data_IF_191513502071
#
_entry.id   IF_191513502071
#
_cell.length_a   1.000
_cell.length_b   1.000
_cell.length_c   1.000
_cell.angle_alpha   90.00
_cell.angle_beta   90.00
_cell.angle_gamma   90.00
#
_symmetry.space_group_name_H-M   'P 1'
#
loop_
_entity.id
_entity.type
_entity.pdbx_description
1 polymer ?
#
# COMPACT_ATOMS: atom_id res chain seq x y z
N UNK A 1 79.16 -26.23 -69.56
CA UNK A 1 79.70 -24.32 -69.68
C UNK A 1 81.21 -24.91 -68.95
N UNK A 2 82.22 -23.61 -68.95
CA UNK A 2 83.79 -23.82 -68.26
C UNK A 2 83.17 -22.79 -67.87
N UNK A 3 83.73 -22.53 -67.06
CA UNK A 3 84.43 -21.31 -65.84
C UNK A 3 85.23 -20.30 -66.35
N UNK A 4 84.57 -19.13 -66.63
CA UNK A 4 85.29 -17.71 -66.66
C UNK A 4 86.79 -17.88 -66.00
N UNK A 5 87.65 -17.53 -66.50
CA UNK A 5 88.85 -16.68 -66.19
C UNK A 5 88.95 -15.66 -65.13
N UNK A 6 87.78 -15.57 -64.57
CA UNK A 6 87.97 -14.48 -63.30
C UNK A 6 86.52 -14.71 -62.69
N UNK A 7 86.71 -14.45 -61.45
CA UNK A 7 85.76 -14.76 -60.04
C UNK A 7 84.48 -14.28 -60.67
N UNK A 8 83.17 -15.38 -60.40
CA UNK A 8 81.56 -15.67 -60.66
C UNK A 8 81.29 -14.95 -59.20
N UNK A 9 80.93 -13.88 -59.31
CA UNK A 9 80.25 -14.29 -58.37
C UNK A 9 78.32 -13.32 -58.63
N UNK A 10 77.50 -14.56 -58.32
CA UNK A 10 76.16 -15.28 -58.57
C UNK A 10 75.36 -14.66 -56.73
N UNK A 11 74.69 -13.49 -57.40
CA UNK A 11 73.87 -13.10 -56.73
C UNK A 11 72.50 -13.78 -56.80
N UNK A 12 71.94 -14.08 -55.38
CA UNK A 12 70.51 -15.11 -55.17
C UNK A 12 69.36 -13.83 -53.95
N UNK A 13 68.23 -13.43 -54.74
CA UNK A 13 67.62 -12.72 -54.39
C UNK A 13 65.90 -13.75 -53.23
N UNK A 14 66.12 -13.29 -52.17
CA UNK A 14 65.17 -14.25 -51.29
C UNK A 14 63.77 -13.02 -51.19
N UNK A 15 62.65 -13.77 -51.42
CA UNK A 15 61.15 -12.41 -51.10
C UNK A 15 60.75 -13.60 -49.84
N UNK A 16 60.13 -12.99 -49.49
CA UNK A 16 59.42 -13.46 -48.02
C UNK A 16 58.18 -13.55 -48.46
N UNK A 17 57.50 -14.82 -47.83
CA UNK A 17 56.35 -15.41 -48.02
C UNK A 17 55.35 -14.44 -47.61
N UNK A 18 53.81 -14.90 -48.49
CA UNK A 18 52.56 -14.14 -47.59
C UNK A 18 51.89 -15.94 -46.98
N UNK A 19 51.48 -15.47 -45.99
CA UNK A 19 50.56 -16.66 -45.12
C UNK A 19 49.41 -15.53 -44.75
N UNK A 20 47.97 -16.49 -44.94
CA UNK A 20 46.67 -16.10 -44.86
C UNK A 20 46.41 -16.05 -43.35
N UNK A 21 46.43 -14.47 -43.04
CA UNK A 21 45.63 -13.94 -41.22
C UNK A 21 43.94 -14.05 -41.34
N UNK A 22 43.22 -14.56 -41.24
CA UNK A 22 41.97 -14.58 -40.87
C UNK A 22 41.35 -14.34 -39.07
N UNK A 23 40.89 -12.83 -39.29
CA UNK A 23 39.83 -12.45 -37.97
C UNK A 23 38.94 -12.86 -38.16
N UNK A 24 38.36 -13.50 -37.31
CA UNK A 24 36.86 -14.42 -36.76
C UNK A 24 36.07 -13.77 -35.48
N UNK A 25 35.07 -13.31 -35.86
CA UNK A 25 34.19 -12.63 -34.45
C UNK A 25 33.00 -13.63 -34.62
N UNK A 26 32.58 -13.69 -33.25
CA UNK A 26 31.64 -14.91 -32.91
C UNK A 26 31.08 -15.39 -34.01
N UNK A 27 32.46 -16.51 -34.09
CA UNK A 27 32.35 -17.07 -35.47
C UNK A 27 31.72 -16.92 -36.81
N UNK A 28 31.99 -15.79 -37.28
CA UNK A 28 32.20 -15.23 -39.01
C UNK A 28 33.23 -14.39 -38.78
N UNK A 29 33.82 -14.74 -40.24
CA UNK A 29 34.97 -14.17 -40.77
C UNK A 29 34.54 -12.84 -40.67
N UNK A 30 35.39 -11.50 -40.13
CA UNK A 30 35.31 -10.35 -40.13
C UNK A 30 36.50 -9.49 -41.04
N UNK A 31 37.46 -10.14 -40.97
CA UNK A 31 38.43 -10.03 -42.43
C UNK A 31 39.77 -10.70 -42.57
N UNK A 32 40.25 -11.13 -43.31
CA UNK A 32 40.80 -11.91 -44.23
C UNK A 32 41.77 -11.40 -45.36
N UNK A 33 43.30 -11.65 -45.27
CA UNK A 33 44.13 -11.34 -45.80
C UNK A 33 45.62 -11.79 -45.97
N UNK A 34 46.37 -11.38 -47.38
CA UNK A 34 47.80 -12.05 -47.17
C UNK A 34 48.56 -11.19 -46.82
N UNK A 35 49.38 -11.75 -45.47
CA UNK A 35 50.23 -10.72 -44.72
C UNK A 35 51.96 -11.46 -44.83
N UNK A 36 52.43 -10.38 -45.32
CA UNK A 36 54.21 -11.07 -45.07
C UNK A 36 54.46 -11.35 -43.92
N UNK A 37 55.41 -12.45 -44.26
CA UNK A 37 56.08 -13.20 -42.70
C UNK A 37 56.69 -11.94 -41.94
N UNK A 38 56.76 -12.03 -40.51
CA UNK A 38 57.79 -10.81 -39.55
C UNK A 38 56.88 -9.66 -39.69
N UNK A 39 55.99 -9.43 -40.57
CA UNK A 39 55.06 -8.15 -40.50
C UNK A 39 54.05 -7.95 -39.62
N UNK A 40 54.24 -6.97 -38.98
CA UNK A 40 53.51 -6.73 -37.76
C UNK A 40 52.03 -6.68 -37.71
N UNK A 41 51.07 -7.85 -37.11
CA UNK A 41 49.60 -8.04 -37.22
C UNK A 41 49.26 -6.71 -37.03
N UNK A 42 48.14 -5.87 -37.32
CA UNK A 42 47.51 -4.72 -37.22
C UNK A 42 45.83 -5.16 -37.42
N UNK A 43 45.18 -5.28 -36.40
CA UNK A 43 43.76 -5.33 -35.80
C UNK A 43 42.51 -4.69 -36.41
N UNK A 44 42.00 -5.05 -37.37
CA UNK A 44 40.72 -4.44 -37.52
C UNK A 44 39.37 -3.93 -36.80
N UNK A 45 38.85 -2.76 -36.92
CA UNK A 45 38.17 -2.74 -36.42
C UNK A 45 36.90 -3.16 -35.45
N UNK A 46 36.07 -3.30 -34.58
CA UNK A 46 35.24 -4.12 -34.17
C UNK A 46 34.06 -3.30 -34.27
N UNK A 47 32.91 -3.81 -34.91
CA UNK A 47 31.71 -3.43 -35.06
C UNK A 47 31.19 -3.46 -33.29
N UNK A 48 30.26 -2.37 -33.23
CA UNK A 48 29.60 -2.07 -31.79
C UNK A 48 28.35 -3.31 -32.24
N UNK A 49 28.46 -3.96 -30.49
CA UNK A 49 26.66 -4.94 -30.87
C UNK A 49 26.02 -4.77 -29.77
N UNK A 50 24.86 -4.30 -30.01
CA UNK A 50 24.17 -3.72 -28.89
C UNK A 50 24.07 -4.72 -27.15
N UNK A 51 24.22 -3.99 -26.19
CA UNK A 51 24.00 -5.08 -25.04
C UNK A 51 25.76 -6.03 -24.71
N UNK A 52 26.47 -5.48 -26.03
CA UNK A 52 27.74 -6.53 -25.87
C UNK A 52 29.20 -5.62 -25.62
N UNK A 53 29.73 -6.12 -25.14
CA UNK A 53 31.06 -5.88 -24.96
C UNK A 53 32.15 -7.05 -25.58
N UNK A 54 32.84 -6.18 -26.28
CA UNK A 54 34.33 -6.66 -27.08
C UNK A 54 35.48 -7.34 -26.28
N UNK A 55 35.29 -9.10 -26.13
CA UNK A 55 36.36 -9.52 -25.08
C UNK A 55 37.46 -9.56 -25.57
N UNK A 56 37.91 -9.44 -27.08
CA UNK A 56 39.23 -9.00 -27.35
C UNK A 56 39.55 -10.28 -28.44
N UNK A 57 40.74 -10.20 -28.76
CA UNK A 57 41.46 -11.07 -29.81
C UNK A 57 42.07 -12.36 -28.88
N UNK A 58 41.41 -13.44 -29.06
CA UNK A 58 42.17 -14.53 -28.51
C UNK A 58 43.39 -14.97 -29.72
N UNK A 59 44.73 -15.34 -29.20
CA UNK A 59 45.74 -16.01 -29.87
C UNK A 59 46.56 -15.20 -30.72
N UNK A 60 46.64 -13.62 -30.41
CA UNK A 60 46.71 -12.63 -31.62
C UNK A 60 48.37 -12.90 -31.58
N UNK A 61 48.88 -13.42 -32.54
CA UNK A 61 50.37 -13.12 -32.76
C UNK A 61 51.02 -11.52 -32.83
N UNK A 62 52.28 -11.23 -32.22
CA UNK A 62 52.89 -9.83 -32.31
C UNK A 62 53.05 -9.46 -33.97
N UNK A 63 53.42 -10.54 -34.40
CA UNK A 63 54.43 -10.66 -36.27
C UNK A 63 53.46 -12.07 -36.77
N UNK A 64 53.35 -11.84 -38.19
CA UNK A 64 52.91 -12.54 -38.88
C UNK A 64 54.19 -14.26 -38.97
N UNK A 65 54.06 -15.34 -38.51
CA UNK A 65 54.66 -16.35 -38.39
C UNK A 65 54.44 -17.07 -39.94
N UNK A 66 55.75 -17.86 -40.23
CA UNK A 66 55.49 -18.91 -41.44
C UNK A 66 54.65 -19.71 -42.02
N UNK A 67 53.37 -19.97 -41.27
CA UNK A 67 51.96 -20.55 -41.55
C UNK A 67 51.01 -19.59 -41.32
N UNK A 68 49.79 -19.69 -41.89
CA UNK A 68 48.20 -19.16 -41.92
C UNK A 68 47.34 -19.00 -40.30
N UNK A 69 47.31 -18.32 -40.14
CA UNK A 69 46.72 -17.68 -38.93
C UNK A 69 45.69 -17.36 -38.70
N UNK A 70 44.50 -18.14 -37.64
CA UNK A 70 43.31 -17.91 -37.38
C UNK A 70 43.54 -17.01 -36.10
N UNK A 71 42.53 -15.37 -35.88
CA UNK A 71 42.50 -15.26 -34.92
C UNK A 71 40.66 -14.79 -34.40
N UNK A 72 40.91 -15.46 -33.08
CA UNK A 72 39.12 -15.54 -32.52
C UNK A 72 38.88 -14.15 -31.83
N UNK A 73 37.57 -13.91 -31.98
CA UNK A 73 37.63 -12.80 -31.09
C UNK A 73 36.04 -13.22 -30.56
N UNK A 74 35.75 -12.69 -29.36
CA UNK A 74 34.04 -12.99 -29.06
C UNK A 74 33.52 -11.39 -28.45
N UNK A 75 31.88 -11.68 -28.08
CA UNK A 75 31.43 -10.47 -27.58
C UNK A 75 31.45 -10.84 -26.24
N UNK A 76 31.38 -10.57 -25.16
CA UNK A 76 30.29 -10.71 -24.03
C UNK A 76 29.37 -9.78 -23.32
N UNK A 77 28.23 -10.21 -22.99
CA UNK A 77 26.87 -9.80 -22.40
C UNK A 77 27.50 -8.67 -21.75
N UNK A 78 26.64 -7.24 -21.88
CA UNK A 78 26.71 -6.22 -20.83
C UNK A 78 25.98 -6.80 -19.70
N UNK A 79 25.80 -6.10 -18.66
CA UNK A 79 25.12 -5.97 -17.44
C UNK A 79 24.27 -4.75 -17.40
N UNK A 80 23.12 -4.57 -17.15
CA UNK A 80 22.49 -2.95 -16.43
C UNK A 80 21.84 -3.29 -15.07
N UNK A 81 21.86 -1.77 -14.59
CA UNK A 81 21.04 -2.60 -13.22
C UNK A 81 19.36 -2.20 -13.55
N UNK A 82 19.40 -3.12 -12.98
CA UNK A 82 17.85 -3.21 -12.70
C UNK A 82 16.96 -2.98 -11.23
N UNK A 83 16.48 -2.05 -11.28
CA UNK A 83 15.73 -1.42 -10.01
C UNK A 83 14.20 -1.44 -10.13
N UNK A 84 13.37 -2.23 -8.98
CA UNK A 84 11.98 -2.27 -8.52
C UNK A 84 11.67 -1.26 -7.36
N UNK A 85 10.66 -0.09 -8.10
CA UNK A 85 10.43 0.96 -7.36
C UNK A 85 9.05 1.06 -6.71
N UNK A 86 8.65 0.80 -5.46
CA UNK A 86 6.85 0.80 -4.92
C UNK A 86 6.58 1.91 -4.31
N UNK A 87 6.08 2.79 -4.73
CA UNK A 87 6.00 4.02 -3.84
C UNK A 87 6.80 4.79 -3.61
N UNK A 88 7.73 4.66 -4.13
CA UNK A 88 9.29 5.61 -4.20
C UNK A 88 10.35 4.90 -3.33
N UNK A 89 10.08 3.42 -3.06
CA UNK A 89 11.06 3.12 -2.25
C UNK A 89 11.37 1.72 -2.80
N UNK A 90 12.66 1.71 -2.90
CA UNK A 90 13.56 0.66 -3.71
C UNK A 90 12.93 -1.21 -3.37
N UNK A 91 12.35 -1.81 -3.75
CA UNK A 91 11.91 -3.05 -3.24
C UNK A 91 12.89 -3.95 -3.74
N UNK A 92 13.89 -3.93 -4.81
CA UNK A 92 14.95 -4.98 -5.19
C UNK A 92 16.01 -4.25 -6.28
N UNK A 93 17.30 -4.08 -6.19
CA UNK A 93 17.80 -3.77 -7.09
C UNK A 93 19.27 -4.50 -7.49
N UNK A 94 19.48 -4.87 -8.66
CA UNK A 94 20.51 -5.95 -9.06
C UNK A 94 20.94 -5.59 -10.73
N UNK A 95 22.23 -5.81 -11.04
CA UNK A 95 22.65 -6.53 -12.04
C UNK A 95 21.93 -7.35 -12.99
N UNK A 96 21.34 -7.84 -14.24
CA UNK A 96 20.93 -8.15 -14.94
C UNK A 96 21.69 -8.26 -16.36
N UNK A 97 22.34 -9.23 -16.70
CA UNK A 97 22.82 -8.92 -18.29
C UNK A 97 21.62 -9.36 -19.13
N UNK A 98 21.96 -8.41 -20.65
CA UNK A 98 21.49 -7.95 -21.69
C UNK A 98 20.62 -9.04 -22.32
N UNK A 99 19.14 -9.12 -22.36
CA UNK A 99 18.85 -10.18 -23.45
C UNK A 99 18.52 -11.18 -22.05
N UNK A 100 18.61 -11.43 -20.25
CA UNK A 100 17.99 -12.17 -19.48
C UNK A 100 16.54 -11.86 -19.42
N UNK A 101 15.91 -12.88 -19.00
CA UNK A 101 14.27 -12.74 -18.85
C UNK A 101 14.01 -11.90 -17.17
N UNK A 102 13.45 -10.80 -17.32
CA UNK A 102 12.73 -10.08 -16.02
C UNK A 102 12.11 -10.55 -15.01
N UNK A 103 12.16 -11.34 -14.50
CA UNK A 103 10.98 -11.89 -13.28
C UNK A 103 10.99 -10.80 -11.59
N UNK A 104 9.48 -10.28 -12.04
CA UNK A 104 9.55 -9.08 -10.70
C UNK A 104 9.46 -9.62 -9.34
N UNK A 105 9.67 -8.88 -8.97
CA UNK A 105 9.67 -9.52 -7.24
C UNK A 105 8.45 -9.49 -6.74
N UNK A 106 8.01 -10.16 -6.09
CA UNK A 106 7.10 -10.02 -4.83
C UNK A 106 6.65 -8.46 -4.09
N UNK A 107 6.10 -7.91 -4.19
CA UNK A 107 5.95 -6.27 -3.72
C UNK A 107 5.85 -6.77 -1.85
N UNK A 108 6.45 -6.06 -0.81
CA UNK A 108 6.03 -6.10 0.62
C UNK A 108 4.44 -5.64 0.58
N UNK A 109 3.86 -6.88 1.49
CA UNK A 109 2.54 -5.93 2.08
C UNK A 109 2.66 -4.90 2.95
N UNK A 110 1.24 -4.01 2.60
CA UNK A 110 1.40 -2.88 3.03
C UNK A 110 -0.34 -2.68 3.47
N UNK A 111 -0.34 -2.41 5.17
CA UNK A 111 -1.34 -2.26 5.64
C UNK A 111 -2.70 -1.83 5.35
N UNK A 112 -3.54 -1.88 5.15
CA UNK A 112 -4.65 -0.93 4.20
C UNK A 112 -4.72 -1.13 2.74
N UNK A 113 -3.32 -1.65 1.94
CA UNK A 113 -3.04 -1.25 1.03
C UNK A 113 -3.27 -2.32 -0.10
N UNK A 114 -3.61 -2.58 -1.32
CA UNK A 114 -3.32 -3.47 -1.97
C UNK A 114 -2.49 -2.63 -3.51
N UNK A 115 -1.17 -3.90 -3.63
CA UNK A 115 -0.23 -3.60 -4.48
C UNK A 115 -0.99 -3.74 -6.11
N UNK A 116 -0.85 -2.79 -6.95
CA UNK A 116 -1.70 -2.32 -8.39
C UNK A 116 -1.09 -3.25 -9.16
N UNK A 117 0.49 -3.79 -8.89
CA UNK A 117 1.26 -4.68 -9.78
C UNK A 117 2.14 -3.72 -10.05
N UNK A 118 3.62 -4.27 -11.15
CA UNK A 118 4.19 -3.46 -11.91
C UNK A 118 3.97 -2.93 -13.17
N UNK A 119 4.40 -1.72 -13.42
CA UNK A 119 3.88 -1.11 -14.62
C UNK A 119 5.08 -1.72 -15.63
N UNK A 120 4.88 -1.68 -16.86
CA UNK A 120 5.75 -1.96 -18.10
C UNK A 120 6.88 -2.62 -18.45
N UNK A 121 6.52 -3.62 -17.43
CA UNK A 121 7.86 -4.71 -17.23
C UNK A 121 8.10 -5.41 -18.64
N UNK A 122 9.32 -4.91 -19.48
CA UNK A 122 9.90 -5.97 -20.77
C UNK A 122 10.06 -7.39 -20.18
N UNK A 123 9.95 -7.83 -21.44
CA UNK A 123 10.30 -9.35 -21.45
C UNK A 123 11.60 -9.71 -20.93
N UNK A 124 12.87 -8.91 -21.65
CA UNK A 124 14.09 -9.25 -21.40
C UNK A 124 14.56 -7.91 -21.56
N UNK A 125 15.93 -8.16 -20.31
CA UNK A 125 16.88 -6.80 -20.11
C UNK A 125 17.05 -6.28 -21.50
N UNK A 126 16.94 -4.71 -21.54
CA UNK A 126 17.34 -3.85 -22.53
C UNK A 126 18.75 -3.72 -21.95
N UNK A 127 19.36 -2.92 -23.28
CA UNK A 127 20.81 -2.92 -23.27
C UNK A 127 20.91 -1.12 -22.54
N UNK A 128 20.34 -0.72 -21.33
CA UNK A 128 20.09 -0.15 -20.53
C UNK A 128 19.95 0.01 -19.23
N UNK A 129 20.51 0.56 -17.86
CA UNK A 129 19.73 0.48 -17.13
C UNK A 129 18.09 0.73 -16.82
N UNK A 130 17.46 -0.01 -16.03
CA UNK A 130 16.01 0.08 -16.19
C UNK A 130 15.34 0.32 -14.85
N UNK A 131 14.22 0.78 -14.54
CA UNK A 131 13.52 1.19 -13.23
C UNK A 131 12.32 1.08 -13.88
N UNK A 132 11.91 -0.14 -12.79
CA UNK A 132 10.20 -0.23 -12.83
C UNK A 132 9.86 -0.16 -12.14
N UNK A 133 8.28 0.98 -12.15
CA UNK A 133 7.79 0.86 -11.26
C UNK A 133 6.37 0.21 -10.60
N UNK A 134 6.32 0.32 -9.20
CA UNK A 134 4.53 -0.42 -9.06
C UNK A 134 4.00 0.71 -7.89
N UNK A 135 2.90 0.91 -7.86
CA UNK A 135 1.80 1.81 -6.77
C UNK A 135 1.32 0.55 -5.66
N UNK A 136 0.73 1.14 -4.83
CA UNK A 136 0.00 1.07 -3.59
C UNK A 136 -1.65 1.60 -3.94
N UNK A 137 -2.78 1.06 -3.94
CA UNK A 137 -4.05 1.45 -4.00
C UNK A 137 -4.80 1.35 -2.52
N UNK A 138 -4.88 2.08 -1.62
CA UNK A 138 -5.89 2.22 -0.33
C UNK A 138 -6.47 1.17 -0.46
N UNK A 139 -7.18 0.38 0.43
CA UNK A 139 -8.37 -0.31 0.49
C UNK A 139 -9.61 0.34 1.12
N UNK A 140 -10.93 0.10 1.11
CA UNK A 140 -11.88 0.48 1.43
C UNK A 140 -12.48 -0.59 2.50
N UNK A 141 -13.07 0.32 3.80
CA UNK A 141 -13.35 -0.97 4.36
C UNK A 141 -14.76 -0.73 5.28
N UNK A 142 -15.75 -1.17 5.67
CA UNK A 142 -17.22 -1.23 6.14
C UNK A 142 -17.10 -0.36 7.91
N UNK A 143 -17.61 0.82 7.53
CA UNK A 143 -17.87 1.64 8.89
C UNK A 143 -19.49 1.73 8.94
N UNK A 144 -19.89 1.34 10.12
CA UNK A 144 -21.15 0.77 10.67
C UNK A 144 -21.31 1.91 11.64
N UNK A 145 -22.35 2.82 11.58
CA UNK A 145 -22.69 3.46 13.20
C UNK A 145 -23.97 2.88 13.68
N UNK A 146 -24.12 2.10 14.58
CA UNK A 146 -24.92 1.55 14.94
C UNK A 146 -25.85 1.93 16.38
N UNK A 147 -27.21 2.81 17.24
CA UNK A 147 -28.08 3.03 17.93
C UNK A 147 -29.26 1.91 18.23
N UNK A 148 -28.61 1.44 19.75
CA UNK A 148 -30.17 1.06 19.61
C UNK A 148 -30.25 -0.42 18.98
N UNK A 149 -28.88 -1.11 18.98
CA UNK A 149 -28.85 -1.91 17.74
C UNK A 149 -29.66 -1.64 16.48
N UNK A 150 -29.65 -0.77 15.71
CA UNK A 150 -30.09 -0.32 14.74
C UNK A 150 -29.20 0.40 14.01
N UNK A 151 -28.79 -0.04 12.54
CA UNK A 151 -28.45 0.58 11.70
C UNK A 151 -28.45 2.10 11.46
N UNK A 152 -28.05 3.13 11.72
CA UNK A 152 -28.22 4.56 11.15
C UNK A 152 -27.18 5.39 10.41
N UNK A 153 -25.88 4.70 9.92
CA UNK A 153 -25.35 5.37 9.01
C UNK A 153 -24.28 3.45 8.57
N UNK A 154 -24.34 3.68 7.18
CA UNK A 154 -23.26 2.87 6.56
C UNK A 154 -22.49 3.03 5.39
N UNK A 155 -21.23 3.29 5.54
CA UNK A 155 -19.96 3.30 4.07
C UNK A 155 -19.04 3.02 4.59
N UNK A 156 -18.14 2.94 2.94
CA UNK A 156 -17.66 1.91 2.44
C UNK A 156 -15.67 3.68 2.78
N UNK A 157 -15.48 3.41 4.15
CA UNK A 157 -14.87 4.48 3.87
C UNK A 157 -13.14 3.54 3.99
N UNK A 158 -12.37 4.47 3.08
CA UNK A 158 -10.78 4.44 2.72
C UNK A 158 -9.37 4.25 4.37
N UNK A 159 -8.66 3.15 3.72
CA UNK A 159 -8.39 3.02 4.93
C UNK A 159 -7.47 4.35 5.36
N UNK A 160 -7.03 4.88 6.89
CA UNK A 160 -6.14 5.91 7.25
C UNK A 160 -7.11 7.40 7.02
N UNK A 161 -8.43 7.01 6.44
CA UNK A 161 -9.35 8.34 6.25
C UNK A 161 -10.22 8.62 7.80
N UNK A 162 -10.17 10.47 8.19
CA UNK A 162 -10.74 10.37 9.80
C UNK A 162 -11.86 10.31 9.60
N UNK A 163 -12.23 9.80 10.61
CA UNK A 163 -13.65 9.53 10.89
C UNK A 163 -15.05 10.34 11.53
N UNK A 164 -15.92 11.08 11.03
CA UNK A 164 -16.56 11.88 11.82
C UNK A 164 -18.03 11.21 12.11
N UNK A 165 -18.43 10.90 13.16
CA UNK A 165 -19.73 10.27 13.72
C UNK A 165 -21.03 11.35 13.24
N UNK A 166 -21.93 10.31 13.19
CA UNK A 166 -23.63 11.23 12.20
C UNK A 166 -23.29 11.89 13.45
N UNK A 167 -24.70 13.28 13.12
CA UNK A 167 -25.43 13.80 14.23
C UNK A 167 -27.04 13.05 14.46
N UNK A 168 -26.49 12.54 16.25
CA UNK A 168 -27.44 12.23 16.54
C UNK A 168 -29.02 12.86 16.85
N UNK A 169 -30.03 12.26 16.62
CA UNK A 169 -31.37 12.62 16.89
C UNK A 169 -31.68 12.58 18.04
N UNK A 170 -32.38 14.14 19.12
CA UNK A 170 -32.96 14.12 20.18
C UNK A 170 -33.86 12.68 20.22
N UNK A 171 -34.51 12.27 21.20
CA UNK A 171 -35.11 10.97 21.55
C UNK A 171 -36.21 11.76 22.90
N UNK A 172 -37.06 11.80 22.81
CA UNK A 172 -37.89 12.60 23.86
C UNK A 172 -37.62 11.40 25.24
N UNK A 173 -37.18 11.87 26.82
CA UNK A 173 -37.21 10.98 27.73
C UNK A 173 -35.61 10.76 27.36
N UNK A 174 -35.23 10.58 26.94
CA UNK A 174 -33.53 9.95 26.98
C UNK A 174 -32.35 10.90 26.36
N UNK A 175 -31.58 10.45 26.64
CA UNK A 175 -29.69 11.70 26.44
C UNK A 175 -29.26 10.51 25.74
N UNK A 176 -28.57 10.84 24.87
CA UNK A 176 -27.43 9.79 23.96
C UNK A 176 -26.58 9.98 24.96
N UNK A 177 -25.82 8.68 25.33
CA UNK A 177 -24.79 8.27 26.10
C UNK A 177 -23.57 8.72 25.19
N UNK A 178 -23.01 8.99 23.93
CA UNK A 178 -22.39 8.67 23.13
C UNK A 178 -22.05 7.62 22.14
N UNK A 179 -20.66 8.18 21.48
CA UNK A 179 -20.43 6.71 20.42
C UNK A 179 -19.47 6.22 21.43
N UNK A 180 -19.64 4.45 21.43
CA UNK A 180 -18.73 3.79 21.92
C UNK A 180 -17.66 3.52 21.13
N UNK A 181 -16.51 2.90 20.90
CA UNK A 181 -15.35 2.33 19.78
C UNK A 181 -15.24 3.06 18.47
N UNK A 182 -15.57 4.63 18.71
CA UNK A 182 -14.99 5.19 17.32
C UNK A 182 -13.73 5.39 17.14
N UNK A 183 -12.73 4.99 16.44
CA UNK A 183 -11.38 5.37 16.03
C UNK A 183 -11.46 6.61 15.48
N UNK A 184 -10.09 7.03 15.69
CA UNK A 184 -9.70 8.39 15.22
C UNK A 184 -9.90 9.09 13.04
N UNK A 185 -9.27 7.37 13.46
CA UNK A 185 -9.11 6.99 11.61
C UNK A 185 -9.51 5.40 11.11
N UNK A 186 -9.94 5.65 9.88
CA UNK A 186 -10.60 3.92 9.27
C UNK A 186 -9.57 3.15 9.97
N UNK A 187 -9.01 1.81 10.48
CA UNK A 187 -8.01 0.88 10.49
C UNK A 187 -8.49 0.06 9.20
N UNK A 188 -7.21 -0.60 8.87
CA UNK A 188 -7.85 -1.65 7.61
C UNK A 188 -8.51 -2.88 8.41
N UNK A 189 -9.11 -2.68 9.01
CA UNK A 189 -10.52 -4.06 9.08
C UNK A 189 -11.78 -3.26 8.91
N UNK A 190 -13.42 -4.07 8.73
CA UNK A 190 -14.49 -3.30 9.27
C UNK A 190 -14.72 -3.14 10.68
N UNK A 191 -15.46 -1.91 10.82
CA UNK A 191 -15.89 -1.41 12.55
C UNK A 191 -16.83 -1.06 12.09
N UNK A 192 -17.90 -1.09 13.55
CA UNK A 192 -18.86 -0.78 13.97
C UNK A 192 -18.66 -0.04 15.10
N UNK A 193 -19.03 1.39 14.67
CA UNK A 193 -19.37 2.00 16.10
C UNK A 193 -20.66 2.16 16.64
N UNK A 194 -20.72 2.22 18.33
CA UNK A 194 -22.02 1.38 18.86
C UNK A 194 -22.43 3.03 19.37
N UNK A 195 -23.96 3.48 19.90
CA UNK A 195 -24.37 4.41 20.29
C UNK A 195 -25.57 3.76 21.46
N UNK A 196 -25.84 4.73 22.29
CA UNK A 196 -27.10 4.02 22.73
C UNK A 196 -27.90 5.20 23.70
N UNK A 197 -28.67 5.56 23.60
CA UNK A 197 -29.90 6.20 24.99
C UNK A 197 -29.96 5.94 26.11
N UNK A 198 -29.62 6.74 26.67
CA UNK A 198 -30.02 6.37 28.28
C UNK A 198 -31.24 6.83 29.00
N UNK A 199 -31.94 6.07 29.84
CA UNK A 199 -33.67 6.73 29.93
C UNK A 199 -33.17 8.01 30.85
N UNK A 200 -34.11 8.80 30.92
CA UNK A 200 -33.67 10.32 31.41
C UNK A 200 -34.59 9.93 33.11
N UNK A 201 -34.19 10.23 34.10
CA UNK A 201 -34.96 10.28 35.46
C UNK A 201 -35.18 11.60 35.64
N UNK A 202 -36.57 11.80 35.92
CA UNK A 202 -37.09 13.42 36.48
C UNK A 202 -37.89 13.12 37.70
N UNK A 203 -38.11 14.53 38.35
CA UNK A 203 -38.45 14.52 39.61
C UNK A 203 -40.05 14.63 39.86
N UNK A 204 -40.82 13.89 40.79
CA UNK A 204 -41.84 13.95 41.02
C UNK A 204 -41.91 14.20 42.81
N UNK A 205 -42.56 15.54 42.60
CA UNK A 205 -42.56 16.48 43.90
C UNK A 205 -44.15 16.44 44.06
N UNK A 206 -44.53 15.51 45.73
CA UNK A 206 -45.97 15.76 46.13
C UNK A 206 -46.12 16.30 47.09
N UNK A 207 -46.82 17.63 47.26
CA UNK A 207 -47.02 18.64 47.95
C UNK A 207 -48.87 18.32 48.40
N UNK A 208 -48.85 18.28 50.03
CA UNK A 208 -50.15 18.32 50.50
C UNK A 208 -50.37 19.59 50.86
N UNK A 209 -51.77 20.44 51.04
CA UNK A 209 -52.05 21.70 51.43
C UNK A 209 -50.89 22.74 51.10
N UNK A 210 -49.89 22.39 50.26
CA UNK A 210 -49.18 23.64 49.83
C UNK A 210 -48.20 23.23 50.06
N UNK A 211 -47.22 22.32 51.04
CA UNK A 211 -46.37 21.40 51.65
C UNK A 211 -45.67 20.25 51.32
N UNK A 212 -44.65 20.73 50.81
CA UNK A 212 -44.04 18.99 50.39
C UNK A 212 -43.79 18.29 51.65
N UNK A 213 -44.54 17.62 50.61
CA UNK A 213 -44.55 16.09 51.27
C UNK A 213 -43.32 15.08 51.43
N UNK A 214 -43.26 14.66 50.04
CA UNK A 214 -42.36 13.93 49.33
C UNK A 214 -41.75 14.22 48.13
N UNK A 215 -40.72 13.92 47.63
CA UNK A 215 -39.87 13.56 46.21
C UNK A 215 -39.54 12.44 45.90
N UNK A 216 -39.85 12.17 44.96
CA UNK A 216 -39.41 10.91 44.22
C UNK A 216 -38.46 11.04 42.60
N UNK A 217 -37.93 10.40 42.55
CA UNK A 217 -37.21 9.89 41.34
C UNK A 217 -37.43 9.14 40.50
N UNK A 218 -38.36 9.09 39.23
CA UNK A 218 -38.85 8.57 38.24
C UNK A 218 -38.61 8.41 36.51
N UNK A 219 -38.05 7.21 36.03
CA UNK A 219 -37.58 7.50 34.71
C UNK A 219 -38.62 7.41 34.02
N UNK A 220 -38.20 8.05 33.00
CA UNK A 220 -39.41 8.75 31.94
C UNK A 220 -39.47 7.34 31.26
N UNK A 221 -41.62 7.74 31.01
CA UNK A 221 -41.85 6.44 30.57
C UNK A 221 -42.39 5.34 31.47
N UNK A 222 -42.29 5.21 32.85
CA UNK A 222 -42.26 4.19 34.31
C UNK A 222 -43.81 4.85 34.62
N UNK A 223 -44.95 3.84 34.83
CA UNK A 223 -46.16 4.34 35.12
C UNK A 223 -46.09 4.61 36.94
N UNK A 224 -46.82 5.77 36.86
CA UNK A 224 -46.74 6.40 38.07
C UNK A 224 -48.10 5.34 38.90
N UNK A 225 -47.14 4.94 40.20
CA UNK A 225 -47.59 4.64 41.56
C UNK A 225 -47.84 5.89 42.34
N UNK A 226 -48.60 7.10 42.29
CA UNK A 226 -48.32 7.88 43.96
C UNK A 226 -49.36 7.24 44.81
N UNK A 227 -48.24 6.50 45.98
CA UNK A 227 -49.13 6.44 47.04
C UNK A 227 -49.75 7.58 48.02
N UNK A 228 -50.87 6.90 48.01
CA UNK A 228 -51.80 7.68 49.26
C UNK A 228 -50.86 7.88 50.21
N UNK A 229 -51.20 9.18 50.42
CA UNK A 229 -50.66 9.87 51.93
C UNK A 229 -50.84 9.80 52.83
N UNK A 230 -49.85 9.57 54.10
CA UNK A 230 -50.38 9.25 55.39
C UNK A 230 -50.73 10.84 56.11
N UNK A 231 -51.95 11.01 56.58
CA UNK A 231 -52.63 12.48 56.48
C UNK A 231 -52.56 12.46 58.28
N UNK A 232 -52.74 13.68 59.46
CA UNK A 232 -52.75 13.57 60.51
C UNK A 232 -53.86 12.88 61.30
N UNK A 233 -54.08 12.29 62.94
CA UNK A 233 -55.16 11.27 63.01
C UNK A 233 -56.39 11.47 62.76
N UNK A 234 -56.91 13.05 62.72
CA UNK A 234 -58.05 13.64 62.80
C UNK A 234 -58.75 14.09 61.19
N UNK A 235 -57.72 13.95 60.33
CA UNK A 235 -57.71 14.48 59.46
C UNK A 235 -57.84 13.35 58.42
N UNK A 236 -58.79 13.40 57.18
CA UNK A 236 -58.83 12.64 55.80
C UNK A 236 -58.39 13.29 54.58
N UNK A 237 -57.74 12.37 53.55
CA UNK A 237 -57.19 12.86 52.39
C UNK A 237 -58.25 12.92 51.54
N UNK A 238 -58.48 14.35 50.94
CA UNK A 238 -59.44 14.24 49.91
C UNK A 238 -58.95 14.31 48.54
N UNK A 239 -58.13 13.93 48.22
CA UNK A 239 -57.58 13.38 46.63
C UNK A 239 -56.63 14.67 46.36
N UNK A 240 -56.03 14.10 45.13
CA UNK A 240 -54.99 14.71 44.39
C UNK A 240 -55.98 16.13 43.71
N UNK A 241 -55.29 16.84 43.42
CA UNK A 241 -56.02 18.25 43.03
C UNK A 241 -55.27 17.93 41.48
N UNK A 242 -54.32 17.71 41.25
CA UNK A 242 -53.47 17.88 39.78
C UNK A 242 -54.03 16.13 39.18
N UNK A 243 -54.24 16.23 37.79
CA UNK A 243 -54.24 15.32 36.82
C UNK A 243 -52.88 14.49 37.07
N UNK A 244 -53.15 13.30 37.20
CA UNK A 244 -51.61 12.53 37.34
C UNK A 244 -51.06 11.84 35.92
N UNK A 245 -50.76 11.78 35.28
CA UNK A 245 -50.24 11.02 34.22
C UNK A 245 -50.12 9.32 34.70
N UNK A 246 -50.70 8.62 33.50
CA UNK A 246 -50.62 7.62 33.55
C UNK A 246 -48.77 6.63 33.48
N UNK A 247 -47.71 7.58 33.10
CA UNK A 247 -46.93 7.61 33.30
C UNK A 247 -45.83 9.00 33.13
N UNK A 248 -44.61 8.56 33.58
CA UNK A 248 -44.06 9.70 34.15
C UNK A 248 -43.14 10.34 32.34
N UNK A 249 -43.68 11.99 32.66
CA UNK A 249 -43.47 12.83 31.30
C UNK A 249 -41.90 12.74 31.01
N UNK A 250 -41.91 13.40 30.27
CA UNK A 250 -40.05 14.30 29.66
C UNK A 250 -39.47 15.41 30.27
N UNK A 251 -40.05 15.63 31.77
CA UNK A 251 -40.20 17.04 32.43
C UNK A 251 -40.25 16.70 34.23
N UNK A 252 -40.15 17.36 35.28
CA UNK A 252 -40.33 17.18 36.58
C UNK A 252 -41.84 17.32 36.42
N UNK A 253 -42.50 16.76 37.88
CA UNK A 253 -43.64 16.94 38.01
C UNK A 253 -44.17 17.02 39.38
N UNK A 254 -45.09 17.98 39.61
CA UNK A 254 -45.54 18.12 40.56
C UNK A 254 -46.97 18.13 41.02
N UNK A 255 -47.02 17.48 42.04
CA UNK A 255 -48.66 16.83 42.26
C UNK A 255 -49.04 17.16 43.67
N UNK A 256 -50.11 18.05 43.59
CA UNK A 256 -50.69 18.44 44.60
C UNK A 256 -52.14 17.94 45.31
N UNK A 257 -52.53 17.31 46.03
CA UNK A 257 -52.79 17.04 47.27
C UNK A 257 -53.45 17.83 48.07
N UNK A 258 -55.00 17.70 48.84
CA UNK A 258 -55.34 18.18 49.97
C UNK A 258 -55.79 17.31 51.19
N UNK A 259 -55.60 17.27 52.03
CA UNK A 259 -56.69 16.64 53.23
C UNK A 259 -57.12 17.95 54.29
N UNK A 260 -58.69 17.26 54.54
CA UNK A 260 -59.09 17.87 55.88
C UNK A 260 -59.77 17.15 57.23
N UNK A 261 -60.16 17.94 57.51
CA UNK A 261 -61.21 17.00 58.66
C UNK A 261 -62.58 16.22 57.75
N UNK A 262 -62.71 15.35 58.65
CA UNK A 262 -64.45 14.55 57.85
C UNK A 262 -65.13 15.42 58.05
N UNK A 263 -66.04 15.30 57.05
CA UNK A 263 -67.00 16.01 56.59
C UNK A 263 -68.08 15.03 57.32
N UNK A 264 -68.92 15.64 58.24
CA UNK A 264 -69.87 14.92 58.89
C UNK A 264 -71.39 14.79 58.15
#
# INVERSE_FOLDING_TARGET
>A
ATMPAHDLVIHGTYSKQHYLLTFILDGKVLQQGYVEYGAVITTPSVPAKEGHTFAGWEDLPATMPAHDVKVYGTYAKQQYLLTFIADGEVIQQCYVEYGEKIVPPAAPEKEGHVFDGWKDVPETMPANDLEIQGSYTKQKYLLSFVIDGKIVQLNMVEYGTSITPPQVEDKEGHTFSGWKNLPETMPAHDVTVTGEYEVNTYTVRIYLNGALYQTMAVDYGTVLNIPVPTVPEDMEFKGWTTEIPETMPAHDLDIYGTYDYPTS
#
